data_IF_733394309642
#
_entry.id   IF_733394309642
#
_cell.length_a   1.000
_cell.length_b   1.000
_cell.length_c   1.000
_cell.angle_alpha   90.00
_cell.angle_beta   90.00
_cell.angle_gamma   90.00
#
_symmetry.space_group_name_H-M   'P 1'
#
loop_
_entity.id
_entity.type
_entity.pdbx_description
1 polymer ?
#
# COMPACT_ATOMS: atom_id res chain seq x y z
N UNK A 1 12.60 -25.31 16.52
CA UNK A 1 12.82 -23.55 17.35
C UNK A 1 12.19 -23.09 17.52
N UNK A 2 12.40 -22.11 18.38
CA UNK A 2 11.52 -20.97 19.08
C UNK A 2 12.87 -19.93 19.54
N UNK A 3 11.69 -18.67 18.79
CA UNK A 3 12.51 -17.38 19.01
C UNK A 3 11.40 -17.10 19.78
N UNK A 4 11.90 -16.46 21.59
CA UNK A 4 11.81 -15.90 22.52
C UNK A 4 11.94 -13.95 22.55
N UNK A 5 11.40 -13.24 23.23
CA UNK A 5 11.87 -11.93 23.31
C UNK A 5 12.63 -12.25 25.05
N UNK A 6 13.54 -11.40 24.75
CA UNK A 6 14.30 -10.99 25.97
C UNK A 6 14.46 -9.54 26.41
N UNK A 7 14.74 -9.19 27.63
CA UNK A 7 15.19 -7.55 27.90
C UNK A 7 15.89 -6.63 26.96
N UNK A 8 16.61 -7.50 25.89
CA UNK A 8 17.26 -6.64 25.51
C UNK A 8 17.38 -7.15 23.71
N UNK A 9 16.40 -8.14 23.34
CA UNK A 9 15.94 -8.21 21.97
C UNK A 9 15.61 -9.38 22.12
N UNK A 10 16.16 -10.77 21.48
CA UNK A 10 15.58 -11.84 21.21
C UNK A 10 16.65 -12.75 21.27
N UNK A 11 15.98 -14.24 22.14
CA UNK A 11 16.67 -15.73 22.03
C UNK A 11 16.40 -16.63 20.72
N UNK A 12 17.14 -17.15 20.19
CA UNK A 12 16.93 -18.46 19.52
C UNK A 12 16.70 -19.73 20.14
N UNK A 13 16.16 -20.57 20.33
CA UNK A 13 16.05 -22.02 21.60
C UNK A 13 15.69 -22.72 19.70
N UNK A 14 17.31 -23.99 20.39
CA UNK A 14 16.68 -25.38 20.00
C UNK A 14 16.18 -25.97 21.17
N UNK A 15 15.36 -26.65 21.37
CA UNK A 15 15.09 -27.34 22.58
C UNK A 15 14.70 -26.48 23.40
N UNK A 16 15.41 -26.53 24.40
CA UNK A 16 15.99 -25.81 25.67
C UNK A 16 16.92 -25.41 25.74
N UNK A 17 18.25 -25.19 25.13
CA UNK A 17 19.33 -24.48 24.59
C UNK A 17 18.78 -23.48 23.76
N UNK A 18 19.77 -22.41 24.17
CA UNK A 18 19.87 -20.72 23.71
C UNK A 18 21.31 -21.27 22.96
N UNK A 19 20.68 -20.97 21.46
CA UNK A 19 21.70 -21.44 20.62
C UNK A 19 22.16 -19.93 19.76
N UNK A 20 21.57 -18.81 19.92
CA UNK A 20 21.80 -17.97 19.33
C UNK A 20 20.70 -16.50 20.10
N UNK A 21 21.80 -15.04 19.91
CA UNK A 21 20.57 -14.28 20.55
C UNK A 21 21.52 -12.88 19.54
N UNK A 22 20.21 -11.68 19.68
CA UNK A 22 19.88 -10.61 18.80
C UNK A 22 19.72 -9.70 20.15
N UNK A 23 20.76 -8.47 20.18
CA UNK A 23 20.06 -7.73 21.14
C UNK A 23 19.58 -6.56 20.11
N UNK A 24 18.44 -5.89 20.19
CA UNK A 24 17.65 -4.51 19.07
C UNK A 24 16.90 -4.03 20.17
N UNK A 25 17.07 -2.66 19.62
CA UNK A 25 16.71 -1.33 20.27
C UNK A 25 15.64 -0.89 18.98
N UNK A 26 13.86 -1.17 19.19
CA UNK A 26 13.24 -0.29 18.01
C UNK A 26 13.25 1.01 17.75
N UNK A 27 12.96 1.29 16.70
CA UNK A 27 13.20 2.80 16.19
C UNK A 27 11.77 2.83 15.21
N UNK A 28 11.60 4.38 15.12
CA UNK A 28 10.33 4.29 14.08
C UNK A 28 10.21 3.87 12.78
N UNK A 29 11.60 3.67 12.43
CA UNK A 29 11.65 3.22 11.16
C UNK A 29 11.87 1.66 11.14
N UNK A 30 12.37 1.01 11.98
CA UNK A 30 12.85 -0.27 11.65
C UNK A 30 13.63 -0.38 13.61
N UNK A 31 15.03 -0.98 12.96
CA UNK A 31 14.94 -1.36 14.46
C UNK A 31 17.01 -1.05 14.58
N UNK A 32 17.97 -0.69 15.81
CA UNK A 32 19.12 -1.00 15.49
C UNK A 32 19.77 -1.95 16.44
N UNK A 33 20.40 -3.36 15.85
CA UNK A 33 20.98 -4.33 16.00
C UNK A 33 22.10 -3.98 16.74
N UNK A 34 22.09 -4.29 18.22
CA UNK A 34 23.44 -3.73 18.71
C UNK A 34 24.58 -5.10 19.08
N UNK A 35 23.90 -6.14 18.83
CA UNK A 35 24.11 -7.63 18.60
C UNK A 35 23.80 -8.39 18.12
N UNK A 36 24.07 -9.41 17.53
CA UNK A 36 23.75 -10.68 16.91
C UNK A 36 24.89 -11.81 16.95
N UNK A 37 24.68 -13.09 17.83
CA UNK A 37 25.70 -13.77 17.87
C UNK A 37 25.02 -15.27 17.50
N UNK A 38 25.75 -16.05 17.16
CA UNK A 38 25.20 -17.49 17.55
C UNK A 38 26.42 -18.38 18.34
N UNK A 39 26.45 -19.55 19.04
CA UNK A 39 27.38 -20.41 19.31
C UNK A 39 27.99 -21.20 18.40
N UNK A 40 29.66 -20.93 18.79
CA UNK A 40 30.65 -21.55 18.28
C UNK A 40 30.11 -22.90 17.15
N UNK A 41 29.07 -23.85 17.94
CA UNK A 41 29.26 -25.18 17.78
C UNK A 41 27.39 -24.98 16.85
N UNK A 42 27.38 -23.97 16.51
CA UNK A 42 25.81 -23.55 15.96
C UNK A 42 26.03 -22.73 14.56
N UNK A 43 27.42 -22.61 14.57
CA UNK A 43 27.66 -21.69 13.15
C UNK A 43 27.55 -22.30 12.00
N UNK A 44 27.66 -21.34 11.35
CA UNK A 44 27.32 -22.17 9.72
C UNK A 44 26.01 -22.63 9.41
N UNK A 45 25.29 -23.19 10.23
CA UNK A 45 24.50 -23.99 10.16
C UNK A 45 22.93 -23.20 9.42
N UNK A 46 23.13 -21.77 9.42
CA UNK A 46 21.95 -21.17 9.20
C UNK A 46 21.40 -20.78 9.77
N UNK A 47 21.57 -20.81 11.38
CA UNK A 47 20.53 -20.10 12.38
C UNK A 47 21.01 -18.65 12.66
N UNK A 48 21.70 -18.37 12.20
CA UNK A 48 22.28 -16.54 12.39
C UNK A 48 21.41 -15.85 10.99
N UNK A 49 21.23 -16.64 10.12
CA UNK A 49 20.38 -16.15 8.93
C UNK A 49 18.89 -16.19 9.18
N UNK A 50 18.92 -17.39 9.58
CA UNK A 50 16.83 -17.18 10.36
C UNK A 50 16.96 -16.52 11.59
N UNK A 51 17.81 -15.53 12.52
CA UNK A 51 17.34 -15.02 13.59
C UNK A 51 17.32 -14.04 12.64
N UNK A 52 18.30 -13.43 11.97
CA UNK A 52 18.32 -12.06 11.02
C UNK A 52 17.32 -11.63 10.57
N UNK A 53 16.69 -12.90 9.78
CA UNK A 53 15.40 -12.93 9.04
C UNK A 53 14.18 -12.48 10.14
N UNK A 54 14.18 -13.23 11.36
CA UNK A 54 12.79 -13.20 12.30
C UNK A 54 12.85 -11.59 12.61
N UNK A 55 14.08 -11.34 12.51
CA UNK A 55 14.42 -9.51 13.17
C UNK A 55 13.81 -8.71 12.14
N UNK A 56 14.47 -8.82 11.29
CA UNK A 56 14.00 -8.18 10.19
C UNK A 56 12.54 -8.06 9.57
N UNK A 57 12.48 -8.91 9.88
CA UNK A 57 10.63 -9.76 9.44
C UNK A 57 9.17 -8.49 10.98
N UNK A 58 10.10 -9.14 11.77
CA UNK A 58 9.22 -8.32 12.76
C UNK A 58 8.95 -6.67 13.11
N UNK A 59 10.31 -5.98 12.44
CA UNK A 59 10.37 -4.75 13.04
C UNK A 59 9.91 -4.29 10.99
N UNK A 60 9.16 -4.79 10.07
CA UNK A 60 9.18 -4.02 8.61
C UNK A 60 9.89 -4.44 7.86
N UNK A 61 11.00 -5.27 8.33
CA UNK A 61 12.20 -5.10 7.19
C UNK A 61 11.78 -5.62 5.90
N UNK A 62 10.84 -6.59 5.95
CA UNK A 62 10.20 -7.09 4.75
C UNK A 62 8.87 -6.53 4.17
N UNK A 63 8.33 -5.45 4.98
CA UNK A 63 6.99 -5.03 4.49
C UNK A 63 7.47 -3.99 3.19
N UNK A 64 6.56 -4.04 1.92
CA UNK A 64 6.64 -3.27 1.04
C UNK A 64 6.41 -1.83 0.88
N UNK A 65 5.62 -1.63 2.09
CA UNK A 65 4.63 -0.17 1.30
C UNK A 65 5.63 0.63 2.47
N UNK A 66 6.59 0.09 3.42
CA UNK A 66 6.62 1.27 4.32
C UNK A 66 8.47 1.56 3.65
N UNK A 67 9.13 2.38 4.17
CA UNK A 67 10.61 2.70 4.09
C UNK A 67 10.72 2.12 5.27
N UNK A 68 11.85 1.27 5.43
CA UNK A 68 12.29 0.95 6.44
C UNK A 68 13.91 1.31 6.82
N UNK A 69 14.30 1.31 7.99
CA UNK A 69 16.31 1.43 8.35
C UNK A 69 16.70 0.76 9.30
N UNK A 70 17.51 -0.22 9.42
CA UNK A 70 18.04 -0.70 9.91
C UNK A 70 19.37 -0.96 9.86
N UNK A 71 20.47 -0.60 11.57
CA UNK A 71 21.87 -0.19 11.94
C UNK A 71 22.07 -1.48 12.39
N UNK A 72 23.17 -1.92 11.89
CA UNK A 72 23.90 -2.79 12.94
C UNK A 72 25.55 -2.29 13.15
N UNK A 73 26.36 -2.83 14.21
CA UNK A 73 27.72 -2.93 14.49
C UNK A 73 28.45 -2.98 13.07
N UNK A 74 29.89 -2.50 12.72
CA UNK A 74 30.51 -3.17 11.91
C UNK A 74 31.07 -4.05 12.25
N UNK A 75 31.22 -5.10 11.03
CA UNK A 75 31.63 -6.31 11.34
C UNK A 75 33.43 -6.60 11.60
N UNK A 76 33.29 -7.45 12.90
CA UNK A 76 34.76 -7.71 13.17
C UNK A 76 35.39 -8.17 11.94
N UNK A 77 35.25 -9.20 10.68
CA UNK A 77 36.18 -9.69 9.96
C UNK A 77 35.25 -10.13 8.81
N UNK A 78 36.16 -10.64 7.25
CA UNK A 78 35.67 -10.33 6.31
C UNK A 78 34.13 -11.07 6.53
N UNK A 79 34.09 -12.26 6.69
CA UNK A 79 32.76 -13.31 6.90
C UNK A 79 31.51 -12.76 7.77
N UNK A 80 31.81 -12.41 8.59
CA UNK A 80 30.96 -11.36 9.01
C UNK A 80 30.52 -10.30 8.28
N UNK A 81 31.08 -9.51 7.84
CA UNK A 81 30.98 -8.77 6.59
C UNK A 81 29.98 -9.15 5.15
N UNK A 82 30.19 -10.02 4.86
CA UNK A 82 29.59 -11.05 4.09
C UNK A 82 28.63 -11.75 4.18
N UNK A 83 27.91 -11.86 5.93
CA UNK A 83 26.59 -12.26 6.23
C UNK A 83 26.05 -10.71 6.49
N UNK A 84 26.31 -10.03 6.41
CA UNK A 84 25.20 -8.87 6.80
C UNK A 84 25.69 -8.23 5.18
N UNK A 85 26.10 -8.29 4.19
CA UNK A 85 25.93 -7.69 2.82
C UNK A 85 24.50 -9.00 2.46
N UNK A 86 24.69 -9.98 2.40
CA UNK A 86 23.82 -11.10 2.05
C UNK A 86 22.35 -10.40 2.33
N UNK A 87 21.85 -9.80 3.28
CA UNK A 87 20.67 -9.03 4.21
C UNK A 87 20.73 -7.54 3.51
N UNK A 88 21.51 -7.10 2.89
CA UNK A 88 21.19 -5.72 1.95
C UNK A 88 22.16 -4.71 3.04
N UNK A 89 22.39 -4.65 4.16
CA UNK A 89 23.50 -3.91 5.03
C UNK A 89 24.93 -3.52 4.14
N UNK A 90 25.25 -2.48 4.18
CA UNK A 90 26.16 -1.53 3.91
C UNK A 90 27.56 -0.92 4.76
N UNK A 91 28.14 -1.05 4.55
CA UNK A 91 29.09 0.43 5.65
C UNK A 91 28.79 1.80 5.39
N UNK A 92 28.19 2.63 6.65
CA UNK A 92 27.76 3.82 6.10
C UNK A 92 28.19 4.39 7.50
N UNK A 93 28.33 5.82 7.73
CA UNK A 93 29.00 6.39 8.55
C UNK A 93 29.51 5.59 10.12
N UNK A 94 30.57 4.74 9.79
CA UNK A 94 30.80 4.03 10.80
C UNK A 94 30.07 3.27 11.37
N UNK A 95 28.87 1.95 10.52
CA UNK A 95 28.02 1.46 10.99
C UNK A 95 27.51 0.64 9.53
N UNK A 96 27.03 -1.02 10.28
CA UNK A 96 26.23 -1.32 8.85
C UNK A 96 24.71 -0.64 8.86
N UNK A 97 24.38 0.07 7.21
CA UNK A 97 22.94 -0.03 7.40
C UNK A 97 22.13 -0.78 6.35
N UNK A 98 21.49 -0.49 6.86
CA UNK A 98 20.54 -1.75 5.42
C UNK A 98 18.98 -0.56 5.07
N UNK A 99 19.39 0.22 4.16
CA UNK A 99 17.69 0.86 3.90
C UNK A 99 16.63 -0.10 3.16
N UNK A 100 15.49 0.30 3.17
CA UNK A 100 14.82 0.12 2.37
C UNK A 100 13.62 1.14 1.65
N UNK A 101 13.32 1.09 0.38
CA UNK A 101 12.53 2.46 0.13
C UNK A 101 11.39 1.70 -0.09
N UNK A 102 10.09 2.33 0.19
CA UNK A 102 8.59 1.71 -0.69
C UNK A 102 9.02 1.15 -1.86
N UNK A 103 8.65 -0.36 -2.11
CA UNK A 103 8.21 -0.43 -3.84
C UNK A 103 7.17 0.78 -4.27
N UNK A 104 7.90 0.75 -5.68
CA UNK A 104 6.57 1.67 -6.42
C UNK A 104 5.49 0.44 -6.59
N UNK A 105 4.40 0.92 -6.29
CA UNK A 105 2.99 -0.15 -7.00
C UNK A 105 2.33 0.87 -7.48
N UNK A 106 1.15 0.58 -8.48
CA UNK A 106 0.15 1.05 -9.13
C UNK A 106 -0.31 2.08 -8.05
N UNK A 107 -1.17 1.62 -7.20
CA UNK A 107 -1.56 2.73 -6.06
C UNK A 107 -0.50 3.47 -5.43
N UNK A 108 0.53 3.50 -5.39
CA UNK A 108 1.59 4.36 -4.51
C UNK A 108 1.78 5.60 -5.50
N UNK A 109 2.14 5.20 -7.20
CA UNK A 109 2.18 6.33 -8.04
C UNK A 109 0.73 7.18 -7.99
N UNK A 110 -0.81 6.62 -7.87
CA UNK A 110 -1.27 7.33 -7.89
C UNK A 110 -1.74 8.58 -6.81
N UNK A 111 -1.34 7.71 -5.89
CA UNK A 111 -1.14 8.51 -4.41
C UNK A 111 -0.66 9.91 -4.41
N UNK A 112 0.85 9.61 -4.61
CA UNK A 112 1.90 10.47 -4.64
C UNK A 112 1.53 11.82 -5.80
N UNK A 113 0.85 11.12 -6.92
CA UNK A 113 0.42 11.68 -7.94
C UNK A 113 -0.55 12.92 -7.07
N UNK A 114 -1.55 12.42 -6.74
CA UNK A 114 -2.49 13.09 -6.06
C UNK A 114 -2.06 14.33 -4.95
N UNK A 115 -1.46 13.51 -3.80
CA UNK A 115 -0.62 14.57 -3.21
C UNK A 115 0.17 15.29 -3.33
N UNK A 116 0.83 15.41 -4.43
CA UNK A 116 1.74 16.25 -5.26
C UNK A 116 0.81 17.39 -6.18
N UNK A 117 -0.05 16.86 -6.92
CA UNK A 117 -0.98 17.96 -7.52
C UNK A 117 -2.30 18.44 -7.22
N UNK A 118 -3.24 17.60 -6.21
CA UNK A 118 -4.00 18.24 -5.29
C UNK A 118 -3.71 18.18 -3.73
N UNK A 119 -3.12 19.19 -3.31
CA UNK A 119 -2.76 19.34 -1.63
C UNK A 119 -3.73 19.98 -1.33
N UNK A 120 -4.05 19.76 -0.26
CA UNK A 120 -5.47 19.87 0.52
C UNK A 120 -6.80 19.99 -0.29
N UNK A 121 -7.33 18.61 -0.60
CA UNK A 121 -8.36 18.59 -1.22
C UNK A 121 -9.09 18.60 -0.25
N UNK A 122 -10.39 19.42 -0.41
CA UNK A 122 -11.86 19.08 1.02
C UNK A 122 -12.90 18.34 0.57
N UNK A 123 -13.02 17.67 -0.34
CA UNK A 123 -14.10 16.10 -0.95
C UNK A 123 -13.80 15.27 -1.47
N UNK A 124 -13.07 14.36 -1.14
CA UNK A 124 -12.66 13.19 -1.54
C UNK A 124 -13.50 11.73 -0.87
N UNK A 125 -13.37 11.34 -2.32
CA UNK A 125 -14.20 9.98 -2.22
C UNK A 125 -13.15 8.73 -2.53
N UNK A 126 -13.63 7.73 -1.81
CA UNK A 126 -13.27 6.29 -2.30
C UNK A 126 -14.53 5.36 -2.99
N UNK A 127 -14.17 5.35 -4.16
CA UNK A 127 -15.45 4.49 -4.66
C UNK A 127 -15.43 3.23 -4.54
N UNK A 128 -14.19 2.54 -4.18
CA UNK A 128 -14.19 1.33 -3.60
C UNK A 128 -13.29 1.15 -2.38
N UNK A 129 -14.06 1.34 -0.96
CA UNK A 129 -12.94 1.30 0.17
C UNK A 129 -12.26 -0.09 0.57
N UNK A 130 -13.04 -1.06 0.27
CA UNK A 130 -12.49 -2.32 0.36
C UNK A 130 -11.71 -2.75 1.94
N UNK A 131 -10.56 -2.72 2.11
CA UNK A 131 -9.61 -2.44 3.22
C UNK A 131 -9.38 -1.28 3.74
N UNK A 132 -9.59 -0.53 2.96
CA UNK A 132 -9.68 0.86 3.65
C UNK A 132 -8.17 1.39 3.78
N UNK A 133 -7.11 1.08 2.47
CA UNK A 133 -5.90 2.03 2.08
C UNK A 133 -6.33 3.41 1.61
N UNK A 134 -6.70 2.99 0.51
CA UNK A 134 -7.04 4.91 0.10
C UNK A 134 -7.65 5.38 0.74
N UNK A 135 -9.16 4.86 1.34
CA UNK A 135 -9.61 5.68 2.36
C UNK A 135 -8.47 6.22 3.59
N UNK A 136 -7.51 5.53 3.41
CA UNK A 136 -6.45 6.71 5.15
C UNK A 136 -5.73 7.61 4.53
N UNK A 137 -5.65 6.90 3.24
CA UNK A 137 -4.70 8.10 2.24
C UNK A 137 -6.00 9.21 1.89
N UNK A 138 -6.75 9.02 1.58
CA UNK A 138 -7.96 10.35 1.60
C UNK A 138 -7.73 10.83 2.75
N UNK A 139 -7.71 10.66 3.77
CA UNK A 139 -8.36 10.98 4.64
C UNK A 139 -7.53 11.63 5.60
N UNK A 140 -6.61 11.41 5.15
CA UNK A 140 -4.44 11.93 5.90
C UNK A 140 -4.46 13.35 4.88
N UNK A 141 -5.08 13.35 3.68
CA UNK A 141 -4.28 14.14 2.41
C UNK A 141 -5.85 15.32 2.76
N UNK A 142 -6.46 15.49 2.74
CA UNK A 142 -7.79 16.39 3.33
C UNK A 142 -7.47 17.09 4.58
N UNK A 143 -6.87 16.48 5.55
CA UNK A 143 -6.67 16.76 6.91
C UNK A 143 -7.78 16.82 7.63
N UNK A 144 -7.60 17.52 8.72
CA UNK A 144 -9.25 17.93 9.72
C UNK A 144 -10.24 18.64 9.25
N UNK A 145 -10.31 19.63 8.09
CA UNK A 145 -11.03 20.03 7.55
C UNK A 145 -11.52 20.06 6.16
N UNK A 146 -11.29 18.57 5.90
CA UNK A 146 -11.48 18.05 4.84
C UNK A 146 -12.86 16.85 4.95
N UNK A 147 -13.48 16.57 4.26
CA UNK A 147 -14.33 15.48 3.91
C UNK A 147 -13.91 13.79 3.07
N UNK A 148 -14.00 13.03 3.53
CA UNK A 148 -13.90 11.82 2.88
C UNK A 148 -15.25 10.81 2.87
N UNK A 149 -15.45 10.50 1.73
CA UNK A 149 -16.95 9.55 1.63
C UNK A 149 -16.12 8.00 1.05
N UNK A 150 -16.68 7.13 1.69
CA UNK A 150 -15.86 5.72 1.51
C UNK A 150 -16.96 4.70 1.27
N UNK A 151 -17.20 3.97 -0.46
CA UNK A 151 -17.95 3.24 -1.01
C UNK A 151 -17.58 1.64 -0.74
N UNK A 152 -18.67 0.93 -0.70
CA UNK A 152 -18.23 -0.63 -0.79
C UNK A 152 -19.83 -0.96 -1.00
N UNK A 153 -19.88 -1.90 -1.46
CA UNK A 153 -21.09 -2.87 -1.38
C UNK A 153 -20.88 -4.05 -1.06
N UNK A 154 -20.27 -4.16 -0.20
CA UNK A 154 -19.60 -5.43 0.74
C UNK A 154 -19.77 -4.83 1.96
N UNK A 155 -20.73 -5.36 3.03
CA UNK A 155 -20.35 -4.84 4.91
C UNK A 155 -19.38 -5.28 5.12
N UNK A 156 -18.75 -5.90 4.83
CA UNK A 156 -17.26 -6.50 5.08
C UNK A 156 -16.54 -5.86 5.08
N UNK A 157 -15.84 -5.09 3.74
CA UNK A 157 -15.35 -3.84 3.45
C UNK A 157 -15.58 -2.92 4.37
N UNK A 158 -16.96 -2.15 3.90
CA UNK A 158 -16.89 -1.04 5.48
C UNK A 158 -16.90 -1.39 7.01
N UNK A 159 -17.15 -2.50 7.42
CA UNK A 159 -16.67 -3.16 8.33
C UNK A 159 -15.12 -2.87 8.76
N UNK A 160 -14.07 -3.65 8.10
CA UNK A 160 -12.81 -3.40 7.74
C UNK A 160 -12.40 -2.53 7.46
N UNK A 161 -13.00 -1.61 6.76
CA UNK A 161 -12.43 0.01 6.43
C UNK A 161 -12.27 0.69 7.79
N UNK A 162 -13.62 0.94 8.66
CA UNK A 162 -13.79 1.51 10.01
C UNK A 162 -12.84 0.96 10.88
N UNK A 163 -12.27 -0.30 10.81
CA UNK A 163 -11.83 -0.81 11.71
C UNK A 163 -10.35 -0.26 11.31
N UNK A 164 -9.84 -0.35 10.40
CA UNK A 164 -8.91 0.76 9.66
C UNK A 164 -8.48 2.21 10.35
N UNK A 165 -9.65 2.88 10.19
CA UNK A 165 -9.46 4.48 10.26
C UNK A 165 -9.53 4.75 11.97
N UNK A 166 -10.12 3.85 12.03
CA UNK A 166 -10.23 3.62 14.54
C UNK A 166 -9.00 3.28 14.97
N UNK A 167 -7.98 2.32 14.34
CA UNK A 167 -6.64 1.85 14.29
C UNK A 167 -5.89 3.37 14.02
N UNK A 168 -6.06 3.95 13.42
CA UNK A 168 -5.00 5.18 12.84
C UNK A 168 -5.85 6.50 13.36
N UNK A 169 -6.86 6.85 13.89
CA UNK A 169 -7.81 7.79 14.52
C UNK A 169 -8.09 8.90 13.88
N UNK A 170 -8.24 8.15 12.20
CA UNK A 170 -9.21 8.91 11.26
C UNK A 170 -10.48 8.79 10.91
N UNK A 171 -10.95 9.39 10.56
CA UNK A 171 -12.76 9.22 9.93
C UNK A 171 -12.93 9.64 8.35
N UNK A 172 -13.83 8.54 8.09
CA UNK A 172 -14.88 9.38 7.20
C UNK A 172 -16.02 8.43 6.93
N UNK A 173 -16.77 9.08 6.20
CA UNK A 173 -18.68 8.37 6.19
C UNK A 173 -18.19 7.53 5.55
N UNK A 174 -18.81 5.87 5.67
CA UNK A 174 -18.52 4.89 4.97
C UNK A 174 -20.38 4.83 5.05
N UNK A 175 -20.39 4.22 3.62
CA UNK A 175 -21.43 4.00 3.20
C UNK A 175 -21.70 2.67 2.26
N UNK A 176 -22.19 2.15 2.62
CA UNK A 176 -22.86 0.26 2.56
C UNK A 176 -23.76 0.67 0.89
N UNK A 177 -23.04 1.38 -0.33
CA UNK A 177 -23.60 1.37 -1.44
C UNK A 177 -23.24 1.11 -3.07
N UNK A 178 -23.89 0.90 -3.73
CA UNK A 178 -22.88 1.20 -5.30
C UNK A 178 -22.44 2.59 -5.49
N UNK A 179 -21.37 2.35 -6.05
CA UNK A 179 -20.80 3.62 -6.61
C UNK A 179 -21.11 4.10 -7.42
N UNK A 180 -21.80 3.57 -8.28
CA UNK A 180 -22.79 4.26 -9.48
C UNK A 180 -23.92 4.74 -8.73
N UNK A 181 -24.29 4.88 -7.34
CA UNK A 181 -25.49 5.62 -6.46
C UNK A 181 -24.41 7.29 -6.13
N UNK A 182 -23.51 7.26 -6.17
CA UNK A 182 -22.72 8.59 -5.75
C UNK A 182 -22.96 9.87 -6.03
N UNK A 183 -24.20 10.03 -6.75
CA UNK A 183 -24.85 11.28 -7.01
C UNK A 183 -25.55 11.73 -5.80
N UNK A 184 -26.05 10.34 -5.37
CA UNK A 184 -27.31 10.35 -4.09
C UNK A 184 -26.46 11.05 -3.22
N UNK A 185 -25.25 10.86 -2.69
CA UNK A 185 -24.90 11.78 -1.42
C UNK A 185 -23.81 12.70 -1.62
N UNK A 186 -23.21 13.33 -2.90
CA UNK A 186 -22.54 14.26 -3.10
C UNK A 186 -23.19 15.28 -4.55
N UNK A 187 -22.94 16.49 -4.34
CA UNK A 187 -23.14 17.35 -5.49
C UNK A 187 -22.63 17.42 -6.29
N UNK A 188 -22.94 17.18 -7.82
CA UNK A 188 -22.46 17.82 -9.37
C UNK A 188 -21.26 18.61 -8.65
N UNK A 189 -20.05 18.55 -9.66
CA UNK A 189 -19.01 19.76 -9.65
C UNK A 189 -18.53 20.22 -7.97
N UNK A 190 -19.10 19.44 -7.10
CA UNK A 190 -18.00 19.43 -6.12
C UNK A 190 -16.80 18.67 -4.86
N UNK A 191 -16.59 17.39 -5.91
CA UNK A 191 -15.66 16.39 -5.35
C UNK A 191 -14.17 17.01 -5.93
N UNK A 192 -13.16 17.17 -5.49
CA UNK A 192 -11.86 17.58 -5.64
C UNK A 192 -10.68 16.22 -6.38
N UNK A 193 -11.54 15.02 -5.54
CA UNK A 193 -10.87 13.58 -5.98
C UNK A 193 -11.64 12.64 -5.30
N UNK A 194 -11.63 11.60 -6.65
CA UNK A 194 -12.51 10.09 -6.94
C UNK A 194 -11.43 8.97 -7.13
N UNK A 195 -11.13 8.18 -6.39
CA UNK A 195 -10.58 6.65 -6.58
C UNK A 195 -11.60 5.93 -6.55
N UNK A 196 -10.83 4.68 -7.27
CA UNK A 196 -11.39 3.71 -7.71
C UNK A 196 -10.39 2.40 -8.09
N UNK A 197 -10.44 1.36 -7.00
CA UNK A 197 -9.67 0.63 -7.50
C UNK A 197 -10.78 -1.07 -7.96
N UNK A 198 -10.87 -1.08 -9.21
CA UNK A 198 -12.03 -1.95 -9.92
C UNK A 198 -10.93 -3.30 -9.93
N UNK A 199 -11.46 -4.08 -9.58
CA UNK A 199 -11.06 -5.58 -8.86
C UNK A 199 -11.87 -5.86 -7.74
N UNK A 200 -11.06 -7.38 -6.98
CA UNK A 200 -11.87 -7.88 -6.48
C UNK A 200 -11.22 -7.84 -4.74
N UNK A 201 -11.92 -7.88 -3.53
CA UNK A 201 -11.66 -7.46 -2.28
C UNK A 201 -10.66 -8.78 -2.04
N UNK A 202 -9.33 -8.43 -1.48
CA UNK A 202 -8.42 -9.69 -1.00
C UNK A 202 -8.69 -10.56 -0.27
N UNK A 203 -8.84 -11.51 -0.20
CA UNK A 203 -9.40 -12.64 0.78
C UNK A 203 -10.95 -12.80 0.68
N UNK A 204 -11.43 -12.05 0.26
CA UNK A 204 -12.71 -12.10 -0.45
C UNK A 204 -13.32 -13.60 -1.56
N UNK A 205 -14.50 -13.63 -1.17
CA UNK A 205 -14.91 -14.49 -2.26
C UNK A 205 -15.49 -13.83 -3.62
N UNK A 206 -14.20 -14.53 -4.64
CA UNK A 206 -14.16 -13.82 -5.91
C UNK A 206 -15.28 -14.04 -7.26
N UNK A 207 -16.59 -14.45 -6.38
CA UNK A 207 -17.76 -14.48 -7.17
C UNK A 207 -18.73 -12.83 -7.05
N UNK A 208 -18.03 -11.62 -6.67
CA UNK A 208 -18.51 -10.43 -5.88
C UNK A 208 -17.63 -9.30 -6.98
N UNK A 209 -17.79 -9.12 -7.93
CA UNK A 209 -16.47 -8.39 -8.99
C UNK A 209 -17.48 -7.21 -9.66
N UNK A 210 -16.84 -6.19 -10.55
CA UNK A 210 -17.21 -5.24 -11.14
C UNK A 210 -16.83 -5.82 -12.62
N UNK A 211 -18.04 -5.30 -12.97
CA UNK A 211 -18.16 -5.15 -14.71
C UNK A 211 -18.34 -4.17 -15.14
N UNK A 212 -18.11 -3.56 -16.97
CA UNK A 212 -18.06 -2.72 -17.46
C UNK A 212 -19.39 -2.20 -17.59
N UNK A 213 -20.25 -3.01 -17.59
CA UNK A 213 -22.12 -2.02 -17.18
C UNK A 213 -21.66 -1.55 -15.57
N UNK A 214 -21.24 -1.91 -14.93
CA UNK A 214 -21.72 -1.25 -13.99
C UNK A 214 -20.54 -0.28 -13.56
N UNK A 215 -18.98 -0.40 -14.03
CA UNK A 215 -18.04 0.46 -14.11
C UNK A 215 -17.93 1.54 -14.41
N UNK A 216 -18.84 1.62 -15.97
CA UNK A 216 -18.76 2.80 -16.97
C UNK A 216 -19.90 3.92 -16.36
N UNK A 217 -20.93 3.90 -15.91
CA UNK A 217 -22.03 4.46 -15.03
C UNK A 217 -21.23 5.05 -13.86
N UNK A 218 -20.43 4.42 -12.98
CA UNK A 218 -19.96 4.83 -11.87
C UNK A 218 -19.07 5.95 -12.07
N UNK A 219 -17.90 6.10 -13.15
CA UNK A 219 -16.98 6.41 -13.74
C UNK A 219 -17.45 8.11 -14.42
N UNK A 220 -19.03 7.83 -15.12
CA UNK A 220 -19.70 8.98 -15.24
C UNK A 220 -20.26 9.79 -13.98
N UNK A 221 -20.80 9.05 -13.41
CA UNK A 221 -21.41 9.84 -11.89
C UNK A 221 -20.46 10.56 -11.34
N UNK A 222 -18.86 10.00 -11.32
CA UNK A 222 -17.64 10.35 -10.50
C UNK A 222 -17.54 12.12 -11.45
N UNK A 223 -17.22 11.59 -12.42
CA UNK A 223 -16.67 12.84 -13.71
C UNK A 223 -17.76 13.98 -13.21
N UNK A 224 -19.49 13.64 -13.27
CA UNK A 224 -19.87 14.59 -12.61
C UNK A 224 -20.06 15.11 -11.39
N UNK A 225 -19.53 14.74 -10.10
CA UNK A 225 -19.14 15.15 -9.25
C UNK A 225 -18.32 15.36 -8.87
N UNK A 226 -16.99 15.47 -9.81
CA UNK A 226 -15.84 16.51 -9.57
C UNK A 226 -16.24 17.79 -10.30
N UNK A 227 -15.11 18.23 -9.56
CA UNK A 227 -15.45 20.09 -10.06
C UNK A 227 -14.23 20.36 -10.93
N UNK A 228 -14.60 21.28 -11.80
CA UNK A 228 -12.74 21.54 -12.33
C UNK A 228 -11.90 21.93 -11.61
N UNK A 229 -10.69 21.19 -12.44
CA UNK A 229 -9.44 20.80 -11.34
C UNK A 229 -9.43 20.33 -10.73
N UNK A 230 -10.35 19.04 -10.79
CA UNK A 230 -10.92 18.13 -9.74
C UNK A 230 -9.93 16.53 -10.41
N UNK A 231 -9.32 15.46 -10.21
CA UNK A 231 -9.15 14.10 -10.47
C UNK A 231 -9.83 13.20 -10.19
N UNK A 232 -10.34 12.52 -10.86
CA UNK A 232 -10.44 11.10 -10.97
C UNK A 232 -9.34 9.89 -11.54
N UNK A 233 -8.89 9.01 -10.17
CA UNK A 233 -8.37 8.06 -10.53
C UNK A 233 -8.55 6.75 -10.80
N UNK A 234 -8.45 5.86 -11.62
CA UNK A 234 -8.86 4.37 -11.42
C UNK A 234 -8.29 3.50 -12.06
N UNK A 235 -7.37 2.25 -11.02
CA UNK A 235 -6.78 1.45 -11.15
C UNK A 235 -7.37 0.06 -11.93
N UNK A 236 -6.78 0.06 -13.27
CA UNK A 236 -7.69 -1.17 -13.56
C UNK A 236 -6.82 -2.37 -13.62
N UNK A 237 -7.09 -3.39 -13.17
CA UNK A 237 -6.68 -4.63 -13.19
C UNK A 237 -7.49 -5.52 -14.11
N UNK A 238 -6.48 -7.10 -14.23
CA UNK A 238 -6.75 -7.53 -15.39
C UNK A 238 -5.88 -9.19 -14.62
N UNK A 239 -6.74 -9.84 -14.87
CA UNK A 239 -7.01 -11.14 -14.00
C UNK A 239 -6.71 -12.30 -15.52
N UNK A 240 -6.27 -13.51 -15.33
CA UNK A 240 -6.33 -14.10 -16.60
C UNK A 240 -7.27 -14.87 -16.89
N UNK A 241 -8.35 -14.66 -16.34
CA UNK A 241 -9.54 -15.37 -16.35
C UNK A 241 -10.72 -14.42 -16.36
N UNK A 242 -10.65 -13.27 -15.32
CA UNK A 242 -11.29 -11.78 -15.77
C UNK A 242 -11.47 -11.19 -15.25
N UNK A 243 -11.94 -10.23 -15.69
CA UNK A 243 -11.92 -8.66 -15.72
C UNK A 243 -10.84 -7.79 -17.31
N UNK A 244 -10.24 -8.82 -18.11
CA UNK A 244 -9.66 -8.29 -19.21
C UNK A 244 -10.62 -7.61 -20.04
N UNK A 245 -12.16 -7.82 -20.26
CA UNK A 245 -13.25 -7.64 -21.17
C UNK A 245 -13.58 -6.29 -20.13
N UNK A 246 -13.71 -6.09 -19.07
CA UNK A 246 -13.94 -5.15 -18.23
C UNK A 246 -12.72 -3.54 -18.44
N UNK A 247 -11.18 -4.26 -18.18
CA UNK A 247 -10.17 -2.90 -18.74
C UNK A 247 -10.58 -2.89 -19.97
N UNK A 248 -10.85 -3.51 -20.80
CA UNK A 248 -10.84 -3.09 -22.52
C UNK A 248 -12.12 -2.39 -22.81
N UNK A 249 -13.10 -2.62 -22.30
CA UNK A 249 -14.23 -1.82 -22.20
C UNK A 249 -14.12 -0.33 -21.85
N UNK A 250 -13.37 -0.19 -20.32
CA UNK A 250 -13.02 1.41 -19.70
C UNK A 250 -11.83 2.25 -20.42
N UNK A 251 -10.98 1.41 -21.20
CA UNK A 251 -9.85 1.95 -21.65
C UNK A 251 -10.60 2.17 -23.41
N UNK A 252 -11.52 1.59 -23.92
CA UNK A 252 -12.07 2.05 -25.08
C UNK A 252 -13.19 3.62 -24.33
N UNK A 253 -13.35 3.42 -23.50
CA UNK A 253 -14.34 4.47 -22.95
C UNK A 253 -13.68 6.11 -22.44
N UNK A 254 -11.67 5.58 -21.85
CA UNK A 254 -11.64 6.82 -21.85
C UNK A 254 -11.04 7.27 -23.03
N UNK A 255 -10.66 6.79 -23.61
CA UNK A 255 -10.16 7.76 -25.35
C UNK A 255 -11.04 7.82 -26.02
N UNK A 256 -12.43 7.90 -25.95
CA UNK A 256 -13.96 8.63 -26.20
C UNK A 256 -14.41 9.87 -25.47
N UNK A 257 -13.43 10.25 -24.19
CA UNK A 257 -13.70 11.28 -23.26
C UNK A 257 -13.65 12.57 -23.71
N UNK A 258 -14.37 13.79 -23.93
CA UNK A 258 -14.22 14.90 -25.12
C UNK A 258 -13.06 15.76 -24.87
N UNK A 259 -11.55 15.56 -25.24
CA UNK A 259 -10.63 16.73 -24.93
C UNK A 259 -10.74 17.93 -24.50
N UNK A 260 -12.19 18.67 -24.79
CA UNK A 260 -12.31 20.05 -24.46
C UNK A 260 -12.75 19.76 -22.94
N UNK A 261 -13.34 18.81 -22.16
CA UNK A 261 -13.92 18.56 -21.10
C UNK A 261 -12.65 18.07 -19.94
N UNK A 262 -11.86 16.69 -20.40
CA UNK A 262 -11.42 16.39 -19.53
C UNK A 262 -9.38 15.73 -20.17
N UNK A 263 -8.91 15.84 -19.25
CA UNK A 263 -7.34 15.52 -20.02
C UNK A 263 -7.18 14.01 -19.59
N UNK A 264 -7.07 12.65 -20.09
CA UNK A 264 -6.71 11.26 -20.03
C UNK A 264 -5.73 11.09 -19.87
N UNK A 265 -5.12 10.33 -18.51
CA UNK A 265 -3.58 10.15 -18.92
C UNK A 265 -3.35 8.59 -18.71
N UNK A 266 -2.98 7.60 -19.20
CA UNK A 266 -2.99 5.97 -18.97
C UNK A 266 -1.29 5.57 -19.06
N UNK A 267 -0.97 5.51 -17.48
CA UNK A 267 0.41 5.26 -17.00
C UNK A 267 0.57 3.63 -16.75
N UNK A 268 1.36 3.25 -18.08
CA UNK A 268 1.93 2.13 -18.26
C UNK A 268 3.27 2.09 -17.47
N UNK A 269 3.56 0.68 -16.86
CA UNK A 269 5.01 0.23 -16.39
C UNK A 269 5.52 -0.68 -17.63
N UNK A 270 6.86 0.01 -18.14
CA UNK A 270 6.77 -0.58 -19.25
C UNK A 270 7.59 -1.95 -19.39
N UNK A 271 8.52 -2.18 -17.83
CA UNK A 271 8.92 -3.26 -17.34
C UNK A 271 8.35 -3.93 -16.29
N UNK A 272 6.81 -3.57 -16.23
CA UNK A 272 5.66 -4.99 -15.91
C UNK A 272 5.47 -5.83 -16.78
N UNK A 273 5.16 -6.66 -15.68
CA UNK A 273 4.35 -7.54 -16.18
C UNK A 273 2.88 -7.22 -17.19
N UNK A 274 2.52 -7.87 -18.22
CA UNK A 274 0.91 -6.88 -19.46
C UNK A 274 -0.15 -7.27 -18.28
N UNK A 275 0.34 -7.91 -17.23
CA UNK A 275 -1.21 -8.47 -16.34
C UNK A 275 -1.37 -7.07 -15.15
N UNK A 276 -0.27 -6.41 -15.35
CA UNK A 276 0.28 -5.48 -13.75
C UNK A 276 -1.32 -4.43 -13.49
N UNK A 277 -1.50 -3.89 -12.93
CA UNK A 277 -2.65 -3.26 -12.61
C UNK A 277 -2.34 -1.51 -13.41
N UNK A 278 -2.61 -1.14 -14.34
CA UNK A 278 -2.72 0.23 -15.11
C UNK A 278 -3.52 1.12 -14.32
N UNK A 279 -2.64 2.43 -13.83
CA UNK A 279 -3.23 3.54 -13.63
C UNK A 279 -3.74 4.27 -14.60
N UNK A 280 -4.82 4.66 -14.47
CA UNK A 280 -5.37 5.93 -15.02
C UNK A 280 -5.64 6.73 -14.07
N UNK A 281 -5.61 8.36 -14.93
CA UNK A 281 -5.93 9.90 -14.53
C UNK A 281 -6.99 10.49 -15.23
N UNK A 282 -7.60 10.81 -14.87
CA UNK A 282 -8.93 11.76 -15.77
C UNK A 282 -9.11 13.10 -14.88
N UNK A 283 -8.31 14.05 -15.60
CA UNK A 283 -8.35 15.45 -15.17
C UNK A 283 -9.45 16.02 -15.48
N UNK A 284 -10.15 16.68 -14.79
CA UNK A 284 -11.59 17.80 -15.08
C UNK A 284 -10.66 18.93 -15.67
N UNK A 285 -11.66 19.66 -16.93
CA UNK A 285 -10.96 20.87 -17.07
C UNK A 285 -12.14 22.12 -16.75
#
# INVERSE_FOLDING_TARGET
MKLSVTESGFALYKEVDIIGRCDVTPTPKGADITALSVLSQWRRKGYGSYLLKEILRRFGGYDREAATVFTAPLPADEGEGLFWQKFGFAPEDGRLIRRRTPDLTAVRFVQDYLAAHLPHPKLCIDATCGNGGDTAFLCRLVGPEGRVLGFDIQPEAIASTRARLKKQGLTAELICDSHANLLQYVRPGTADIVMFNFGWLPGADHSVFSTADSSIPALEAALAALRTGGVLSAILYSGRVIGTDEKQSILGWLRALPLEKYTVLVCDFANWADTAPLPCLILKK
#
